data_IF_380249529928
#
_entry.id   IF_380249529928
#
_cell.length_a   1.000
_cell.length_b   1.000
_cell.length_c   1.000
_cell.angle_alpha   90.00
_cell.angle_beta   90.00
_cell.angle_gamma   90.00
#
_symmetry.space_group_name_H-M   'P 1'
#
loop_
_entity.id
_entity.type
_entity.pdbx_description
1 polymer ?
#
# COMPACT_ATOMS: atom_id res chain seq x y z
N UNK A 1 -30.19 42.69 -21.89
CA UNK A 1 -30.02 41.53 -22.12
C UNK A 1 -29.71 40.47 -20.96
N UNK A 2 -28.20 41.01 -20.18
CA UNK A 2 -28.06 40.02 -19.45
C UNK A 2 -28.48 39.97 -18.49
N UNK A 3 -29.43 40.52 -17.87
CA UNK A 3 -30.36 40.31 -16.42
C UNK A 3 -31.48 39.40 -16.85
N UNK A 4 -31.97 39.05 -18.04
CA UNK A 4 -33.12 37.96 -18.33
C UNK A 4 -31.97 36.18 -18.18
N UNK A 5 -30.89 36.54 -18.88
CA UNK A 5 -30.32 35.07 -19.01
C UNK A 5 -29.65 34.51 -17.71
N UNK A 6 -29.18 35.47 -16.70
CA UNK A 6 -29.62 35.19 -15.08
C UNK A 6 -30.00 34.50 -14.67
N UNK A 7 -30.86 35.08 -14.82
CA UNK A 7 -32.54 34.53 -14.21
C UNK A 7 -33.29 33.09 -14.59
N UNK A 8 -32.67 32.82 -15.99
CA UNK A 8 -33.03 31.68 -16.39
C UNK A 8 -32.06 30.27 -15.87
N UNK A 9 -30.85 30.52 -15.82
CA UNK A 9 -29.80 29.61 -15.28
C UNK A 9 -29.92 29.34 -13.68
N UNK A 10 -30.32 30.06 -12.89
CA UNK A 10 -30.46 30.56 -11.64
C UNK A 10 -31.93 29.74 -11.29
N UNK A 11 -32.95 29.32 -12.25
CA UNK A 11 -34.19 28.75 -11.94
C UNK A 11 -34.16 26.76 -12.51
N UNK A 12 -33.27 27.07 -13.40
CA UNK A 12 -32.32 25.65 -14.17
C UNK A 12 -31.70 25.10 -12.27
N UNK A 13 -30.73 25.82 -11.85
CA UNK A 13 -29.81 25.28 -10.81
C UNK A 13 -31.01 24.68 -9.54
N UNK A 14 -31.60 25.75 -9.55
CA UNK A 14 -32.45 25.30 -7.86
C UNK A 14 -33.96 24.00 -8.42
N UNK A 15 -34.34 24.01 -9.92
CA UNK A 15 -34.99 22.88 -10.03
C UNK A 15 -33.82 21.36 -9.91
N UNK A 16 -33.30 21.76 -11.19
CA UNK A 16 -31.79 20.30 -10.25
C UNK A 16 -31.67 20.24 -9.23
N UNK A 17 -31.20 20.70 -8.14
CA UNK A 17 -31.09 20.81 -6.52
C UNK A 17 -32.53 19.79 -6.03
N UNK A 18 -33.39 20.62 -5.98
CA UNK A 18 -34.90 20.14 -5.75
C UNK A 18 -34.93 18.68 -6.04
N UNK A 19 -34.85 18.27 -7.74
CA UNK A 19 -34.94 17.11 -7.69
C UNK A 19 -34.12 15.81 -7.07
N UNK A 20 -32.88 16.56 -7.24
CA UNK A 20 -31.69 15.55 -6.77
C UNK A 20 -31.87 15.52 -5.05
N UNK A 21 -32.23 16.38 -4.10
CA UNK A 21 -32.69 16.54 -2.75
C UNK A 21 -33.77 15.44 -2.56
N UNK A 22 -35.09 15.65 -3.38
CA UNK A 22 -36.14 14.56 -3.31
C UNK A 22 -35.88 13.63 -3.64
N UNK A 23 -34.85 13.05 -4.34
CA UNK A 23 -34.18 11.75 -4.98
C UNK A 23 -33.88 11.05 -3.61
N UNK A 24 -32.64 12.21 -2.88
CA UNK A 24 -31.45 11.06 -1.82
C UNK A 24 -32.41 11.35 -0.55
N UNK A 25 -33.27 12.01 -0.48
CA UNK A 25 -34.32 11.88 0.79
C UNK A 25 -35.31 10.83 0.32
N UNK A 26 -35.71 9.92 -0.97
CA UNK A 26 -36.77 8.98 -1.29
C UNK A 26 -36.15 7.63 -1.19
N UNK A 27 -34.67 7.87 -0.82
CA UNK A 27 -34.06 6.08 -0.93
C UNK A 27 -34.06 5.93 0.65
N UNK A 28 -33.81 4.24 0.56
CA UNK A 28 -33.69 3.47 1.53
C UNK A 28 -32.72 4.36 2.66
N UNK A 29 -32.92 4.29 3.96
CA UNK A 29 -32.18 4.85 5.25
C UNK A 29 -30.46 4.02 5.39
N UNK A 30 -29.79 3.95 4.05
CA UNK A 30 -28.60 2.83 4.24
C UNK A 30 -27.49 3.89 4.71
N UNK A 31 -27.48 4.97 5.36
CA UNK A 31 -26.68 6.07 5.92
C UNK A 31 -25.90 6.75 5.28
N UNK A 32 -26.16 6.63 3.90
CA UNK A 32 -25.71 7.24 2.65
C UNK A 32 -25.80 9.25 3.03
N UNK A 33 -27.15 9.59 4.10
CA UNK A 33 -27.06 11.11 4.33
C UNK A 33 -26.18 11.25 4.98
N UNK A 34 -25.48 10.24 5.96
CA UNK A 34 -24.83 10.78 7.52
C UNK A 34 -23.71 11.06 6.79
N UNK A 35 -23.06 10.32 5.65
CA UNK A 35 -21.79 10.53 4.91
C UNK A 35 -21.27 12.08 4.83
N UNK A 36 -20.30 12.31 4.91
CA UNK A 36 -19.41 13.60 4.66
C UNK A 36 -20.03 14.27 3.15
N UNK A 37 -19.96 14.98 2.42
CA UNK A 37 -20.02 15.79 1.01
C UNK A 37 -18.48 14.95 0.77
N UNK A 38 -17.33 14.64 0.94
CA UNK A 38 -15.97 14.60 1.41
C UNK A 38 -16.36 12.98 0.38
N UNK A 39 -16.52 12.39 1.09
CA UNK A 39 -17.10 10.86 0.80
C UNK A 39 -17.41 10.56 -0.35
N UNK A 40 -17.99 11.25 -1.19
CA UNK A 40 -18.42 10.95 -2.27
C UNK A 40 -17.28 12.13 -3.23
N UNK A 41 -16.55 12.37 -3.03
CA UNK A 41 -15.43 13.28 -4.13
C UNK A 41 -14.64 12.04 -4.75
N UNK A 42 -14.14 12.34 -6.19
CA UNK A 42 -13.30 11.51 -7.20
C UNK A 42 -11.91 12.43 -7.37
N UNK A 43 -10.06 11.87 -7.02
CA UNK A 43 -9.39 12.84 -7.33
C UNK A 43 -9.68 13.37 -8.47
N UNK A 44 -10.56 13.17 -9.56
CA UNK A 44 -10.56 13.91 -10.93
C UNK A 44 -11.25 14.92 -11.02
N UNK A 45 -12.22 15.40 -8.99
CA UNK A 45 -13.52 16.76 -9.40
C UNK A 45 -12.34 17.58 -8.91
N UNK A 46 -12.69 18.90 -9.88
CA UNK A 46 -11.48 19.98 -10.05
C UNK A 46 -13.32 21.04 -9.07
N UNK A 47 -12.72 22.25 -8.62
CA UNK A 47 -13.51 23.29 -8.15
C UNK A 47 -14.42 22.71 -6.97
N UNK A 48 -13.88 22.14 -5.94
CA UNK A 48 -14.77 21.53 -5.08
C UNK A 48 -15.22 22.86 -4.22
N UNK A 49 -16.76 22.62 -3.58
CA UNK A 49 -16.90 23.36 -2.67
C UNK A 49 -16.46 22.75 -1.35
N UNK A 50 -14.98 23.58 -0.87
CA UNK A 50 -14.61 22.87 -0.01
C UNK A 50 -15.15 23.21 1.79
N UNK A 51 -15.97 24.66 1.34
CA UNK A 51 -16.82 24.99 3.02
C UNK A 51 -18.06 23.62 3.30
N UNK A 52 -18.63 22.96 1.84
CA UNK A 52 -18.74 21.78 2.22
C UNK A 52 -18.97 20.15 2.73
N UNK A 53 -17.66 20.45 2.03
CA UNK A 53 -16.94 18.93 2.35
C UNK A 53 -17.13 17.63 3.45
N UNK A 54 -16.90 18.60 4.94
CA UNK A 54 -16.99 18.31 6.05
C UNK A 54 -18.49 17.87 6.55
N UNK A 55 -19.30 18.34 5.77
CA UNK A 55 -20.71 18.64 6.20
C UNK A 55 -21.46 17.22 5.66
N UNK A 56 -22.38 16.24 6.41
CA UNK A 56 -23.13 15.76 5.93
C UNK A 56 -23.94 16.02 4.81
N UNK A 57 -24.51 14.76 4.08
CA UNK A 57 -25.37 14.99 3.26
C UNK A 57 -27.01 15.59 4.08
N UNK A 58 -27.25 14.56 4.94
CA UNK A 58 -28.22 15.22 5.95
C UNK A 58 -28.13 16.89 5.73
N UNK A 59 -27.52 17.35 6.36
CA UNK A 59 -27.25 18.89 6.98
C UNK A 59 -27.39 19.59 5.15
N UNK A 60 -26.55 19.08 4.45
CA UNK A 60 -26.76 20.44 3.53
C UNK A 60 -27.75 19.76 2.68
N UNK A 61 -28.79 19.04 2.70
CA UNK A 61 -30.10 18.80 2.21
C UNK A 61 -31.09 19.43 2.51
N UNK A 62 -30.96 19.59 4.07
CA UNK A 62 -32.08 20.15 5.31
C UNK A 62 -31.84 21.82 4.63
N UNK A 63 -31.02 22.55 4.14
CA UNK A 63 -31.16 24.02 3.59
C UNK A 63 -31.66 24.11 1.98
N UNK A 64 -31.70 25.02 1.87
CA UNK A 64 -32.16 25.57 0.36
C UNK A 64 -31.11 25.87 -0.51
N UNK A 65 -31.33 25.68 -1.50
CA UNK A 65 -30.17 26.05 -2.43
C UNK A 65 -29.55 27.50 -2.19
N UNK A 66 -30.63 28.28 -2.09
CA UNK A 66 -29.62 29.96 -2.01
C UNK A 66 -28.79 30.32 -0.80
N UNK A 67 -29.62 29.32 0.19
CA UNK A 67 -28.28 29.85 1.66
C UNK A 67 -27.17 28.61 1.19
N UNK A 68 -27.26 27.94 0.64
CA UNK A 68 -25.84 27.41 0.36
C UNK A 68 -25.00 27.38 -0.67
N UNK A 69 -25.51 28.77 -1.73
CA UNK A 69 -24.90 29.46 -2.76
C UNK A 69 -24.65 30.84 -1.72
N UNK A 70 -25.22 31.15 -1.19
CA UNK A 70 -24.95 32.60 -0.12
C UNK A 70 -23.53 32.23 0.54
N UNK A 71 -22.96 30.55 0.86
CA UNK A 71 -21.95 30.75 1.88
C UNK A 71 -20.65 31.44 1.05
N UNK A 72 -19.81 31.91 1.54
CA UNK A 72 -18.51 32.53 1.48
C UNK A 72 -17.53 30.70 1.11
N UNK A 73 -16.89 31.81 -0.24
CA UNK A 73 -15.88 30.75 -0.64
C UNK A 73 -16.63 29.73 -2.04
N UNK A 74 -17.88 29.89 -2.27
CA UNK A 74 -18.98 28.28 -3.12
C UNK A 74 -19.43 30.12 -3.94
N UNK A 75 -18.72 29.73 -5.09
CA UNK A 75 -19.47 30.37 -6.27
C UNK A 75 -19.97 29.78 -7.11
N UNK A 76 -20.29 29.96 -8.36
CA UNK A 76 -21.40 29.32 -9.15
C UNK A 76 -20.59 27.55 -9.78
N UNK A 77 -19.04 27.89 -9.88
CA UNK A 77 -17.84 27.25 -10.63
C UNK A 77 -18.12 25.77 -9.42
N UNK A 78 -18.32 26.44 -8.20
CA UNK A 78 -18.25 25.31 -7.14
C UNK A 78 -19.39 24.70 -6.73
N UNK A 79 -20.47 25.13 -7.31
CA UNK A 79 -22.21 24.87 -7.19
C UNK A 79 -22.26 23.70 -8.00
N UNK A 80 -21.63 23.75 -8.99
CA UNK A 80 -21.54 22.73 -10.01
C UNK A 80 -21.26 21.62 -10.16
N UNK A 81 -19.50 21.93 -9.27
CA UNK A 81 -19.58 20.55 -8.44
C UNK A 81 -20.01 19.95 -7.15
N UNK A 82 -20.50 20.87 -6.53
CA UNK A 82 -21.25 20.03 -5.52
C UNK A 82 -22.86 19.39 -5.70
N UNK A 83 -23.45 19.98 -7.32
CA UNK A 83 -24.28 18.91 -7.83
C UNK A 83 -23.37 17.66 -8.35
N UNK A 84 -22.41 17.52 -8.85
CA UNK A 84 -21.61 16.20 -9.24
C UNK A 84 -21.59 15.35 -8.30
N UNK A 85 -21.29 15.43 -7.03
CA UNK A 85 -20.99 14.94 -6.10
C UNK A 85 -22.98 14.43 -5.34
N UNK A 86 -23.74 15.47 -5.14
CA UNK A 86 -24.99 14.74 -5.48
C UNK A 86 -25.89 13.98 -6.11
N UNK A 87 -25.10 13.99 -7.73
CA UNK A 87 -25.72 13.16 -8.48
C UNK A 87 -25.43 11.74 -8.66
N UNK A 88 -24.35 11.85 -7.80
CA UNK A 88 -23.38 10.42 -7.73
C UNK A 88 -23.38 9.83 -6.49
N UNK A 89 -23.84 10.43 -5.28
CA UNK A 89 -24.41 9.90 -4.42
C UNK A 89 -26.25 9.77 -4.49
N UNK A 90 -26.60 9.93 -5.52
CA UNK A 90 -28.13 9.40 -5.92
C UNK A 90 -27.86 8.35 -6.90
N UNK A 91 -26.76 7.87 -7.60
CA UNK A 91 -26.85 6.84 -8.40
C UNK A 91 -25.50 6.07 -7.74
N UNK A 92 -25.52 5.86 -6.38
CA UNK A 92 -24.96 4.89 -5.86
C UNK A 92 -25.82 4.25 -5.08
N UNK A 93 -25.28 2.72 -5.73
CA UNK A 93 -26.48 1.98 -5.34
C UNK A 93 -26.28 1.18 -3.55
N UNK A 94 -25.01 1.36 -2.89
CA UNK A 94 -25.18 1.27 -1.78
C UNK A 94 -23.81 2.27 -1.49
N UNK A 95 -23.81 3.37 0.02
CA UNK A 95 -23.23 4.00 0.16
C UNK A 95 -21.65 3.69 0.29
N UNK A 96 -21.73 2.40 0.59
CA UNK A 96 -20.36 1.33 0.58
C UNK A 96 -19.77 0.00 -0.39
N UNK A 97 -20.52 1.09 -1.73
CA UNK A 97 -19.97 0.35 -3.13
C UNK A 97 -19.13 0.72 -3.17
N UNK A 98 -17.86 0.37 -3.72
CA UNK A 98 -16.80 1.39 -4.63
C UNK A 98 -17.72 1.99 -6.16
N UNK A 99 -17.29 3.46 -6.40
CA UNK A 99 -17.92 3.94 -7.46
C UNK A 99 -16.75 3.28 -8.65
N UNK A 100 -17.29 2.74 -9.86
CA UNK A 100 -16.47 2.17 -10.80
C UNK A 100 -16.70 1.12 -11.11
N UNK A 101 -17.38 -0.03 -10.28
CA UNK A 101 -17.37 -1.19 -10.50
C UNK A 101 -18.97 -1.80 -11.06
N UNK A 102 -18.96 -1.31 -12.47
CA UNK A 102 -19.95 -2.19 -12.70
C UNK A 102 -19.76 -3.30 -12.86
N UNK A 103 -21.23 -4.11 -12.28
CA UNK A 103 -21.40 -5.67 -11.92
C UNK A 103 -20.91 -5.95 -13.28
N UNK A 104 -19.53 -7.03 -13.51
CA UNK A 104 -19.70 -7.68 -14.36
C UNK A 104 -19.65 -8.76 -13.50
N UNK A 105 -20.45 -9.70 -14.32
CA UNK A 105 -20.66 -10.76 -14.32
C UNK A 105 -19.88 -12.09 -14.10
N UNK A 106 -19.90 -12.47 -13.27
CA UNK A 106 -18.71 -13.93 -12.37
C UNK A 106 -18.13 -14.61 -13.40
N UNK A 107 -16.76 -14.36 -14.28
CA UNK A 107 -16.51 -15.29 -15.24
C UNK A 107 -15.53 -16.26 -14.43
N UNK A 108 -15.66 -17.07 -14.76
CA UNK A 108 -14.56 -17.97 -13.73
C UNK A 108 -13.30 -18.02 -13.75
N UNK A 109 -12.68 -18.33 -12.93
CA UNK A 109 -11.12 -17.07 -11.93
C UNK A 109 -10.04 -18.21 -13.33
N UNK A 110 -9.67 -16.77 -14.19
CA UNK A 110 -8.29 -17.33 -14.49
C UNK A 110 -7.39 -16.57 -14.14
N UNK A 111 -6.42 -17.75 -13.30
CA UNK A 111 -5.28 -17.02 -12.65
C UNK A 111 -4.91 -15.82 -13.01
N UNK A 112 -4.45 -14.30 -12.18
CA UNK A 112 -4.22 -13.25 -12.56
C UNK A 112 -2.61 -13.16 -12.85
N UNK A 113 -3.48 -12.27 -14.73
CA UNK A 113 -1.95 -12.19 -15.45
C UNK A 113 -1.18 -10.66 -14.92
N UNK A 114 0.14 -10.66 -15.12
CA UNK A 114 0.66 -9.47 -14.56
C UNK A 114 0.11 -8.15 -15.10
N UNK A 115 -0.53 -7.41 -13.64
CA UNK A 115 -0.45 -5.70 -13.96
C UNK A 115 -1.11 -5.02 -14.96
N UNK A 116 -2.45 -4.92 -14.99
CA UNK A 116 -2.81 -3.56 -15.83
C UNK A 116 -2.66 -2.62 -14.34
N UNK A 117 -1.86 -1.50 -14.21
CA UNK A 117 -1.05 -1.16 -13.86
C UNK A 117 -2.10 -0.46 -12.47
N UNK A 118 -1.73 0.04 -11.44
CA UNK A 118 -2.70 0.33 -10.37
C UNK A 118 -3.59 1.60 -11.02
N UNK A 119 -4.58 2.03 -10.85
CA UNK A 119 -4.85 3.62 -11.44
C UNK A 119 -5.67 4.68 -10.11
N UNK A 120 -4.59 5.03 -9.46
CA UNK A 120 -4.87 6.22 -8.26
C UNK A 120 -6.21 6.87 -8.54
N UNK A 121 -6.50 7.69 -9.93
CA UNK A 121 -7.09 8.42 -10.38
C UNK A 121 -9.00 7.60 -10.01
N UNK A 122 -8.90 6.57 -9.89
CA UNK A 122 -10.17 6.20 -9.92
C UNK A 122 -11.15 5.80 -8.66
N UNK A 123 -9.89 6.07 -7.08
CA UNK A 123 -9.76 5.67 -6.41
C UNK A 123 -11.16 7.29 -5.13
N UNK A 124 -12.24 6.49 -4.99
CA UNK A 124 -12.92 7.64 -3.99
C UNK A 124 -12.65 7.10 -2.74
N UNK A 125 -13.68 8.24 -2.27
CA UNK A 125 -13.42 8.60 -0.77
C UNK A 125 -14.39 7.08 -0.28
N UNK A 126 -15.61 6.91 -0.77
CA UNK A 126 -15.93 5.77 -0.45
C UNK A 126 -14.83 4.24 -0.74
N UNK A 127 -14.59 3.89 -1.63
CA UNK A 127 -13.72 3.07 -1.72
C UNK A 127 -12.02 2.94 -0.85
N UNK A 128 -11.66 4.20 -0.68
CA UNK A 128 -10.80 4.29 0.46
C UNK A 128 -11.17 4.00 2.11
N UNK A 129 -12.33 4.39 2.02
CA UNK A 129 -12.96 4.00 3.98
C UNK A 129 -13.15 2.38 3.75
N UNK A 130 -13.61 1.89 2.89
CA UNK A 130 -14.17 0.30 2.58
C UNK A 130 -12.54 -0.42 2.81
N UNK A 131 -10.92 -0.16 2.20
CA UNK A 131 -10.00 -0.43 2.30
C UNK A 131 -9.64 -0.28 3.95
N UNK A 132 -9.26 1.29 4.47
CA UNK A 132 -9.29 1.45 5.60
C UNK A 132 -10.32 0.50 6.68
N UNK A 133 -11.26 0.46 6.29
CA UNK A 133 -12.02 -1.12 7.13
C UNK A 133 -11.62 -2.16 7.62
N UNK A 134 -11.06 -2.54 5.70
CA UNK A 134 -9.81 -4.10 5.96
C UNK A 134 -9.14 -3.85 7.38
N UNK A 135 -8.09 -2.75 6.72
CA UNK A 135 -7.53 -2.74 7.72
C UNK A 135 -7.79 -2.51 9.48
N UNK A 136 -8.31 -2.17 9.72
CA UNK A 136 -9.17 -2.00 10.99
C UNK A 136 -9.84 -3.48 11.39
N UNK A 137 -10.50 -3.78 10.68
CA UNK A 137 -11.29 -5.27 10.67
C UNK A 137 -10.07 -6.33 11.21
N UNK A 138 -8.94 -6.38 10.13
CA UNK A 138 -7.80 -7.60 10.36
C UNK A 138 -6.69 -6.93 11.22
N UNK A 139 -7.04 -5.80 11.99
CA UNK A 139 -5.82 -5.00 12.98
C UNK A 139 -4.09 -5.12 12.26
N UNK A 140 -4.15 -4.87 11.20
CA UNK A 140 -3.08 -4.40 10.47
C UNK A 140 -2.64 -3.16 10.68
N UNK A 141 -3.17 -1.96 11.48
CA UNK A 141 -2.74 -0.79 11.59
C UNK A 141 -1.09 -0.72 12.15
N UNK A 142 -0.65 -1.30 12.92
CA UNK A 142 0.72 -1.39 12.98
C UNK A 142 1.62 -2.15 12.10
N UNK A 143 1.02 -2.45 11.04
CA UNK A 143 2.24 -3.20 10.07
C UNK A 143 2.88 -1.99 9.32
N UNK A 144 3.61 -1.84 8.66
CA UNK A 144 4.46 -0.74 7.77
C UNK A 144 4.43 -1.38 6.83
N UNK A 145 3.96 0.24 6.13
CA UNK A 145 4.09 -0.24 4.22
C UNK A 145 4.87 -0.25 3.65
N UNK A 146 6.09 -0.58 3.73
CA UNK A 146 7.03 -1.21 3.05
C UNK A 146 7.13 -2.45 3.30
N UNK A 147 6.57 -3.12 4.43
CA UNK A 147 6.53 -4.69 4.74
C UNK A 147 5.18 -5.14 3.39
N UNK A 148 4.06 -4.61 3.37
CA UNK A 148 2.94 -5.04 2.55
C UNK A 148 3.28 -4.44 1.03
N UNK A 149 4.04 -3.18 0.90
CA UNK A 149 4.08 -2.99 -0.30
C UNK A 149 4.00 -4.09 -1.27
N UNK A 150 3.46 -4.19 -2.87
CA UNK A 150 3.91 -5.21 -4.21
C UNK A 150 5.46 -4.39 -4.00
N UNK A 151 6.80 -4.25 -4.25
CA UNK A 151 7.61 -3.90 -4.54
C UNK A 151 8.11 -2.26 -3.89
N UNK A 152 9.36 -2.17 -3.03
CA UNK A 152 9.56 -0.80 -2.61
C UNK A 152 10.17 -0.35 -3.99
N UNK A 153 10.36 -0.29 -4.95
CA UNK A 153 11.14 0.83 -6.27
C UNK A 153 10.54 1.34 -6.50
N UNK A 154 8.71 1.12 -5.99
CA UNK A 154 7.64 2.40 -6.69
C UNK A 154 7.36 3.28 -5.03
N UNK A 155 7.83 2.74 -4.09
CA UNK A 155 7.56 3.07 -2.42
C UNK A 155 8.65 3.92 -2.29
N UNK A 156 8.38 5.70 -2.00
CA UNK A 156 9.25 6.40 -1.16
C UNK A 156 9.76 5.41 -0.09
N UNK A 157 11.67 5.87 -0.08
CA UNK A 157 12.10 5.14 1.41
C UNK A 157 11.45 5.74 2.47
N UNK A 158 11.33 7.17 2.53
CA UNK A 158 10.47 8.43 3.77
C UNK A 158 9.36 7.32 4.48
N UNK A 159 8.80 6.92 3.57
CA UNK A 159 7.56 6.14 4.36
C UNK A 159 7.42 4.60 3.94
N UNK A 160 8.52 3.54 4.00
CA UNK A 160 8.94 2.32 4.64
C UNK A 160 8.49 1.74 5.74
N UNK A 161 8.67 2.50 6.65
CA UNK A 161 8.38 2.49 8.13
C UNK A 161 7.33 3.06 8.47
N UNK A 162 6.64 3.46 8.10
CA UNK A 162 5.18 4.13 8.05
C UNK A 162 4.25 3.49 8.34
N UNK A 163 3.34 3.26 9.49
CA UNK A 163 2.52 2.21 10.14
C UNK A 163 1.40 2.78 9.42
N UNK A 164 0.15 1.40 8.44
CA UNK A 164 -0.70 2.03 7.96
C UNK A 164 -2.32 2.73 9.06
N UNK A 165 -2.04 2.82 10.30
CA UNK A 165 -2.93 3.25 11.01
C UNK A 165 -2.35 4.91 10.44
N UNK A 166 -1.85 5.29 10.51
CA UNK A 166 -1.14 6.65 10.27
C UNK A 166 -1.73 6.81 9.21
N UNK A 167 -2.27 6.24 7.86
CA UNK A 167 -3.27 6.71 6.78
C UNK A 167 -5.04 6.11 7.35
N UNK A 168 -5.13 4.88 7.95
CA UNK A 168 -6.28 4.65 7.86
C UNK A 168 -7.54 5.16 8.38
N UNK A 169 -6.88 6.13 9.19
CA UNK A 169 -7.81 7.48 10.31
C UNK A 169 -8.27 8.61 9.80
N UNK A 170 -7.01 8.39 8.88
CA UNK A 170 -7.46 9.89 7.72
C UNK A 170 -8.39 9.68 6.64
N UNK A 171 -9.12 10.76 6.06
CA UNK A 171 -10.46 10.57 5.02
C UNK A 171 -8.85 10.64 3.57
N UNK A 172 -9.23 10.61 2.48
CA UNK A 172 -8.40 10.73 1.17
C UNK A 172 -8.09 12.15 0.68
N UNK A 173 -9.32 12.92 1.18
CA UNK A 173 -9.05 14.45 1.07
C UNK A 173 -7.56 14.73 2.49
N UNK A 174 -7.72 14.44 3.14
CA UNK A 174 -6.93 14.78 4.15
C UNK A 174 -5.40 14.59 4.00
N UNK A 175 -4.82 13.09 3.76
CA UNK A 175 -3.77 12.68 3.15
C UNK A 175 -3.20 13.83 1.88
N UNK A 176 -4.24 14.03 1.09
CA UNK A 176 -3.92 14.65 -0.09
C UNK A 176 -3.57 16.19 0.35
N UNK A 177 -3.88 16.84 2.04
CA UNK A 177 -3.44 17.84 2.18
C UNK A 177 -2.40 17.82 2.93
N UNK A 178 -1.37 16.37 3.26
CA UNK A 178 -0.76 16.61 4.00
C UNK A 178 0.54 17.08 3.53
N UNK A 179 1.16 18.20 4.18
CA UNK A 179 2.64 18.54 3.59
C UNK A 179 3.65 18.49 3.02
N UNK A 180 3.43 17.16 3.51
CA UNK A 180 5.09 16.24 3.00
C UNK A 180 4.27 14.94 1.85
N UNK A 181 2.65 15.14 1.47
CA UNK A 181 2.14 13.64 0.51
C UNK A 181 2.11 14.37 -0.64
N UNK A 182 3.26 14.61 -1.17
CA UNK A 182 2.94 14.62 -2.76
C UNK A 182 2.18 13.56 -3.15
N UNK A 183 1.70 13.49 -4.51
CA UNK A 183 1.13 12.60 -6.06
C UNK A 183 2.08 11.12 -5.69
N UNK A 184 2.83 11.03 -6.01
CA UNK A 184 3.96 9.92 -5.55
C UNK A 184 3.52 9.02 -4.36
N UNK A 185 3.73 9.87 -3.65
CA UNK A 185 3.28 9.27 -2.32
C UNK A 185 1.67 8.75 -2.15
N UNK A 186 0.96 9.20 -1.77
CA UNK A 186 -0.29 9.33 -2.21
C UNK A 186 -1.02 8.25 -3.12
N UNK A 187 -0.16 7.91 -3.96
CA UNK A 187 -0.35 6.89 -5.00
C UNK A 187 0.11 5.43 -4.49
N UNK A 188 1.04 5.76 -3.56
CA UNK A 188 1.78 4.33 -3.46
C UNK A 188 1.15 4.09 -2.05
N UNK A 189 0.52 5.01 -1.08
CA UNK A 189 -0.05 4.42 -0.02
C UNK A 189 -1.42 4.06 -0.50
N UNK A 190 -2.10 4.19 -1.68
CA UNK A 190 -3.65 4.03 -2.21
C UNK A 190 -3.08 2.33 -2.88
N UNK A 191 -2.05 2.46 -3.33
CA UNK A 191 -1.54 1.18 -4.39
C UNK A 191 -1.47 -0.35 -2.91
N UNK A 192 -0.99 0.48 -1.85
CA UNK A 192 -0.70 -0.33 -0.63
C UNK A 192 -2.04 -1.16 0.00
N UNK A 193 -3.04 -0.01 0.31
CA UNK A 193 -4.22 -0.41 0.64
C UNK A 193 -5.12 -0.73 -0.12
N UNK A 194 -4.93 -0.80 -1.38
CA UNK A 194 -5.99 -1.78 -2.27
C UNK A 194 -5.39 -3.37 -2.15
N UNK A 195 -3.78 -3.59 -2.18
CA UNK A 195 -3.44 -4.57 -2.48
C UNK A 195 -4.12 -5.21 -1.29
N UNK A 196 -3.96 -4.91 0.15
CA UNK A 196 -3.83 -5.60 0.95
C UNK A 196 -5.17 -5.96 1.53
N UNK A 197 -6.87 -5.11 0.52
CA UNK A 197 -7.74 -5.42 0.76
C UNK A 197 -8.20 -6.36 -0.14
N UNK A 198 -7.78 -6.17 -1.32
CA UNK A 198 -8.33 -7.44 -2.61
C UNK A 198 -7.01 -8.70 -1.80
N UNK A 199 -6.16 -8.76 -1.59
CA UNK A 199 -5.69 -10.20 -0.84
C UNK A 199 -6.41 -10.57 0.53
N UNK A 200 -7.78 -10.10 1.21
CA UNK A 200 -8.07 -9.85 2.54
C UNK A 200 -9.74 -10.12 1.88
N UNK A 201 -10.44 -9.53 1.18
CA UNK A 201 -11.59 -9.17 0.66
C UNK A 201 -12.06 -10.70 0.94
N UNK A 202 -11.93 -11.61 0.92
CA UNK A 202 -12.14 -12.94 0.69
C UNK A 202 -12.14 -13.99 2.15
N UNK A 203 -11.20 -13.33 2.79
CA UNK A 203 -10.70 -13.94 4.01
C UNK A 203 -11.52 -13.75 5.18
N UNK A 204 -12.89 -14.77 5.69
CA UNK A 204 -13.42 -15.18 6.78
C UNK A 204 -12.59 -14.68 8.44
N UNK A 205 -12.96 -13.97 8.95
CA UNK A 205 -12.70 -13.97 10.40
C UNK A 205 -12.24 -15.23 11.37
N UNK A 206 -13.00 -16.03 11.18
CA UNK A 206 -13.04 -17.55 11.23
C UNK A 206 -12.11 -18.43 10.59
N UNK A 207 -11.42 -18.27 9.95
CA UNK A 207 -9.90 -19.56 8.74
C UNK A 207 -9.24 -19.11 10.08
N UNK A 208 -8.61 -19.81 10.16
CA UNK A 208 -7.14 -20.29 10.75
C UNK A 208 -6.30 -19.70 9.40
N UNK A 209 -6.47 -18.92 8.52
CA UNK A 209 -5.92 -18.11 7.81
C UNK A 209 -4.65 -17.55 8.29
N UNK A 210 -3.79 -18.45 8.46
CA UNK A 210 -2.45 -17.12 8.25
C UNK A 210 -2.29 -16.62 6.72
N UNK A 211 -3.49 -15.29 6.83
CA UNK A 211 -3.09 -14.66 6.16
C UNK A 211 -1.88 -13.79 5.63
N UNK A 212 -0.98 -14.17 4.83
CA UNK A 212 0.35 -13.60 4.78
C UNK A 212 0.50 -12.53 3.88
N UNK A 213 -0.11 -11.37 4.28
CA UNK A 213 -0.08 -10.57 3.52
C UNK A 213 1.45 -10.16 3.20
N UNK A 214 2.59 -10.75 3.16
CA UNK A 214 4.09 -10.53 3.16
C UNK A 214 4.48 -10.52 1.62
N UNK A 215 5.84 -10.12 1.53
CA UNK A 215 6.22 -10.51 -0.34
C UNK A 215 6.09 -11.82 -0.38
N UNK A 216 6.59 -11.52 -1.96
CA UNK A 216 5.50 -13.10 -1.96
C UNK A 216 6.83 -14.32 -2.03
N UNK A 217 8.09 -14.01 -1.21
CA UNK A 217 8.82 -15.33 -1.20
C UNK A 217 9.20 -15.53 -0.25
N UNK A 218 8.62 -14.37 0.91
CA UNK A 218 9.33 -14.71 2.44
C UNK A 218 8.39 -15.78 3.08
N UNK A 219 6.90 -16.07 2.88
CA UNK A 219 6.05 -16.73 3.74
C UNK A 219 6.15 -17.67 3.45
N UNK A 220 6.25 -18.51 2.17
CA UNK A 220 6.68 -20.15 2.11
C UNK A 220 8.32 -20.56 2.65
N UNK A 221 8.83 -19.47 2.69
CA UNK A 221 10.50 -19.37 3.28
C UNK A 221 10.66 -19.42 4.79
N UNK A 222 9.70 -18.68 5.31
CA UNK A 222 9.40 -18.74 6.90
C UNK A 222 8.77 -19.84 7.60
N UNK A 223 7.73 -20.34 6.32
CA UNK A 223 7.32 -21.31 7.04
C UNK A 223 8.27 -22.81 6.81
N UNK A 224 8.98 -22.89 6.25
CA UNK A 224 9.97 -23.43 6.31
C UNK A 224 10.73 -23.62 7.26
N UNK A 225 11.30 -22.49 7.40
CA UNK A 225 12.62 -22.27 8.38
C UNK A 225 11.79 -22.83 9.61
N UNK A 226 10.51 -22.34 10.10
CA UNK A 226 10.06 -22.76 11.85
C UNK A 226 9.79 -24.66 11.76
N UNK A 227 9.25 -24.70 10.38
CA UNK A 227 9.51 -26.54 10.27
C UNK A 227 11.11 -26.89 10.84
N UNK A 228 11.59 -26.49 9.82
CA UNK A 228 13.12 -26.88 9.83
C UNK A 228 13.73 -26.63 11.43
N UNK A 229 13.34 -25.70 11.83
CA UNK A 229 14.17 -25.49 13.61
C UNK A 229 13.77 -26.98 14.32
N UNK A 230 12.23 -27.20 13.84
CA UNK A 230 11.36 -27.95 15.19
C UNK A 230 12.25 -29.25 14.72
N UNK A 231 12.67 -29.73 13.51
CA UNK A 231 12.97 -31.12 13.04
C UNK A 231 14.68 -31.49 13.50
N UNK A 232 14.97 -32.86 14.00
CA UNK A 232 15.99 -33.47 14.04
C UNK A 232 16.88 -33.38 13.44
N UNK A 233 17.01 -33.18 12.24
CA UNK A 233 17.40 -33.46 11.02
C UNK A 233 17.41 -32.02 10.49
N UNK A 234 19.17 -31.89 10.49
CA UNK A 234 19.78 -30.68 9.87
C UNK A 234 19.64 -30.63 7.96
N UNK A 235 19.11 -29.38 7.69
CA UNK A 235 19.11 -29.27 5.83
C UNK A 235 21.09 -29.15 5.64
N UNK A 236 20.77 -29.72 4.14
CA UNK A 236 22.09 -29.51 3.72
C UNK A 236 22.27 -28.07 3.19
N UNK A 237 23.44 -27.54 3.00
CA UNK A 237 23.80 -26.44 2.23
C UNK A 237 22.68 -26.24 1.04
N UNK A 238 23.08 -26.78 -0.19
CA UNK A 238 22.08 -26.79 -0.83
C UNK A 238 20.92 -26.46 -0.52
N UNK A 239 20.16 -26.86 0.10
CA UNK A 239 18.51 -27.17 0.94
C UNK A 239 18.89 -25.89 1.24
N UNK A 240 19.44 -25.20 2.07
CA UNK A 240 19.71 -23.80 2.60
C UNK A 240 19.37 -23.15 1.46
N UNK A 241 20.26 -23.22 0.54
CA UNK A 241 20.44 -22.04 -0.35
C UNK A 241 18.90 -22.06 -1.61
N UNK A 242 18.51 -23.36 -1.65
CA UNK A 242 17.40 -22.95 -2.31
C UNK A 242 15.85 -22.60 -1.57
N UNK A 243 16.25 -22.78 -0.42
CA UNK A 243 15.13 -22.65 0.63
C UNK A 243 15.00 -21.29 1.23
N UNK A 244 16.31 -20.91 1.34
CA UNK A 244 16.76 -19.35 2.14
C UNK A 244 17.16 -18.21 1.15
N UNK A 245 18.59 -18.36 0.42
CA UNK A 245 19.27 -17.50 -0.32
C UNK A 245 18.52 -16.90 -1.21
N UNK A 246 18.09 -18.47 -2.43
CA UNK A 246 17.43 -18.17 -3.48
C UNK A 246 15.57 -16.90 -3.30
N UNK A 247 15.02 -17.31 -2.25
CA UNK A 247 14.33 -16.80 -1.69
C UNK A 247 14.14 -14.68 -1.44
N UNK A 248 15.26 -15.00 -0.77
CA UNK A 248 15.73 -13.47 -0.22
C UNK A 248 16.55 -12.90 -1.39
N UNK A 249 17.05 -13.23 -1.94
CA UNK A 249 17.67 -12.83 -3.57
C UNK A 249 16.84 -12.56 -4.60
N UNK A 250 16.09 -12.97 -4.81
CA UNK A 250 14.27 -13.10 -5.40
C UNK A 250 13.37 -11.75 -4.95
N UNK A 251 13.73 -11.59 -3.73
CA UNK A 251 13.05 -10.46 -2.85
C UNK A 251 13.65 -9.07 -3.17
N UNK A 252 14.96 -9.46 -3.00
CA UNK A 252 15.62 -8.17 -3.50
C UNK A 252 15.87 -7.82 -4.58
N UNK A 253 15.60 -8.45 -5.92
CA UNK A 253 15.53 -8.42 -7.56
C UNK A 253 13.80 -7.63 -7.56
N UNK A 254 12.91 -8.22 -6.74
CA UNK A 254 11.51 -7.48 -6.72
C UNK A 254 11.71 -5.95 -6.13
N UNK A 255 12.51 -5.73 -5.11
CA UNK A 255 12.50 -4.26 -4.56
C UNK A 255 13.31 -3.25 -4.53
N UNK A 256 14.96 -3.71 -4.85
CA UNK A 256 15.56 -3.03 -6.05
C UNK A 256 16.05 -2.75 -7.30
N UNK A 257 15.63 -4.52 -7.86
CA UNK A 257 16.10 -4.52 -9.05
C UNK A 257 17.31 -5.44 -9.24
N UNK A 258 17.62 -5.85 -10.79
CA UNK A 258 18.32 -7.20 -10.88
C UNK A 258 19.75 -7.00 -10.77
N UNK A 259 20.46 -6.18 -11.12
CA UNK A 259 21.49 -5.51 -10.54
C UNK A 259 21.90 -5.64 -9.20
N UNK A 260 21.39 -5.58 -8.44
CA UNK A 260 21.50 -5.59 -6.52
C UNK A 260 21.36 -6.87 -6.38
N UNK A 261 20.34 -7.40 -6.49
CA UNK A 261 19.89 -8.88 -6.60
C UNK A 261 20.93 -10.18 -7.11
N UNK A 262 21.68 -9.63 -7.97
CA UNK A 262 23.30 -10.23 -8.80
C UNK A 262 24.38 -10.25 -7.72
N UNK A 263 24.62 -8.95 -7.30
CA UNK A 263 25.54 -8.74 -6.54
C UNK A 263 25.32 -9.26 -5.32
N UNK A 264 24.04 -9.02 -4.42
CA UNK A 264 23.65 -10.26 -3.72
C UNK A 264 23.84 -11.52 -3.81
N UNK A 265 23.23 -12.10 -4.73
CA UNK A 265 23.78 -13.54 -5.14
C UNK A 265 25.32 -14.00 -5.25
N UNK A 266 25.84 -12.93 -5.84
CA UNK A 266 27.38 -13.46 -5.89
C UNK A 266 27.88 -13.66 -4.42
N UNK A 267 27.48 -12.83 -3.27
CA UNK A 267 28.12 -12.46 -2.25
C UNK A 267 27.60 -13.78 -1.16
N UNK A 268 26.53 -14.76 -1.61
CA UNK A 268 25.44 -15.62 -1.01
C UNK A 268 26.35 -17.08 -1.96
N UNK A 269 27.43 -16.81 -2.73
CA UNK A 269 27.50 -18.46 -3.47
C UNK A 269 28.00 -19.18 -2.14
N UNK A 270 28.30 -20.15 -2.88
CA UNK A 270 28.53 -21.51 -2.30
C UNK A 270 29.85 -21.77 -2.74
N UNK A 271 30.50 -21.22 -4.34
CA UNK A 271 31.67 -20.98 -4.59
C UNK A 271 33.18 -20.65 -3.41
N UNK A 272 33.94 -21.06 -3.56
CA UNK A 272 35.10 -20.44 -2.60
C UNK A 272 35.83 -19.50 -2.99
N UNK A 273 35.27 -19.02 -4.38
CA UNK A 273 35.47 -18.06 -5.05
C UNK A 273 34.41 -16.74 -5.24
N UNK A 274 34.05 -16.43 -3.89
CA UNK A 274 32.99 -15.23 -4.12
C UNK A 274 33.83 -14.02 -4.69
N UNK A 275 32.67 -13.49 -5.03
CA UNK A 275 33.99 -12.30 -6.02
C UNK A 275 34.37 -10.90 -4.92
N UNK A 276 35.44 -10.63 -4.95
CA UNK A 276 35.74 -9.27 -3.91
C UNK A 276 35.38 -8.06 -4.38
N UNK A 277 34.84 -7.27 -2.94
CA UNK A 277 34.05 -5.97 -3.62
C UNK A 277 34.71 -5.00 -4.79
N UNK A 278 36.20 -5.20 -5.17
CA UNK A 278 37.07 -4.95 -6.20
C UNK A 278 36.47 -5.45 -7.52
N UNK A 279 36.87 -6.74 -7.67
CA UNK A 279 35.66 -7.48 -9.03
C UNK A 279 34.61 -7.09 -9.19
N UNK A 280 33.67 -7.11 -8.09
CA UNK A 280 32.08 -6.72 -8.34
C UNK A 280 32.04 -5.11 -8.57
N UNK A 281 33.01 -4.19 -7.95
CA UNK A 281 32.69 -2.99 -8.80
C UNK A 281 33.36 -2.90 -10.50
N UNK A 282 34.09 -3.64 -10.54
CA UNK A 282 34.77 -3.37 -11.95
C UNK A 282 33.75 -4.30 -13.02
N UNK A 283 33.08 -5.33 -12.54
CA UNK A 283 32.25 -5.94 -13.84
C UNK A 283 31.38 -4.81 -13.68
N UNK A 284 30.40 -4.23 -12.10
CA UNK A 284 29.59 -3.42 -12.43
C UNK A 284 30.08 -1.86 -13.29
N UNK A 285 30.80 -1.93 -13.12
CA UNK A 285 31.27 -0.33 -14.18
C UNK A 285 31.28 0.93 -12.87
N UNK A 286 31.18 0.18 -11.60
CA UNK A 286 30.76 1.40 -10.46
C UNK A 286 32.03 1.51 -9.74
N UNK A 287 32.08 2.78 -8.68
CA UNK A 287 32.96 2.73 -7.86
C UNK A 287 33.06 1.81 -6.37
N UNK A 288 33.94 1.25 -5.48
CA UNK A 288 34.18 0.48 -4.61
C UNK A 288 33.06 0.92 -3.69
N UNK A 289 32.89 2.16 -3.09
CA UNK A 289 32.10 3.12 -1.95
C UNK A 289 30.05 2.99 -2.82
N UNK A 290 30.06 2.76 -3.97
CA UNK A 290 28.73 2.38 -4.48
C UNK A 290 28.22 1.00 -4.53
N UNK A 291 29.29 0.12 -4.69
CA UNK A 291 28.86 -1.37 -3.76
C UNK A 291 28.76 -1.25 -2.52
N UNK A 292 29.04 -0.76 -1.77
CA UNK A 292 29.05 -0.37 -0.03
C UNK A 292 27.65 -0.32 -0.39
N UNK A 293 27.10 0.61 -0.46
CA UNK A 293 25.75 1.58 -1.04
C UNK A 293 25.10 0.57 -1.03
N UNK A 294 25.34 -0.02 -2.20
CA UNK A 294 24.12 -1.29 -2.40
C UNK A 294 24.26 -2.58 -1.58
N UNK A 295 25.06 -2.74 -1.00
CA UNK A 295 25.24 -3.93 0.13
C UNK A 295 24.12 -3.39 1.29
N UNK A 296 24.15 -2.12 1.47
CA UNK A 296 23.58 -1.46 2.45
C UNK A 296 21.96 -1.47 2.26
N UNK A 297 21.84 -0.98 1.40
CA UNK A 297 20.61 -1.07 0.49
C UNK A 297 19.51 -2.16 0.36
N UNK A 298 20.27 -3.46 0.59
CA UNK A 298 19.75 -5.07 0.81
C UNK A 298 19.65 -5.21 2.42
N UNK A 299 20.39 -4.52 3.17
CA UNK A 299 20.28 -4.61 4.89
C UNK A 299 18.72 -3.73 4.98
N UNK A 300 19.16 -2.41 4.58
CA UNK A 300 17.77 -1.69 4.38
C UNK A 300 16.63 -2.45 4.15
N UNK A 301 16.47 -3.33 2.99
CA UNK A 301 15.41 -3.71 2.77
C UNK A 301 14.84 -5.00 3.31
N UNK A 302 15.63 -5.74 4.32
CA UNK A 302 15.49 -6.62 5.17
C UNK A 302 14.70 -6.16 6.23
N UNK A 303 15.65 -5.29 6.93
CA UNK A 303 15.16 -4.60 8.12
C UNK A 303 13.63 -4.16 7.68
N UNK A 304 12.93 -3.71 6.70
CA UNK A 304 11.64 -3.51 6.69
C UNK A 304 10.70 -5.10 5.62
N UNK A 305 11.37 -6.01 5.15
CA UNK A 305 10.42 -7.00 4.74
C UNK A 305 10.60 -8.04 5.74
N UNK A 306 12.03 -8.26 6.34
CA UNK A 306 11.82 -9.68 7.36
C UNK A 306 12.39 -9.41 8.41
N UNK A 307 12.45 -7.94 9.15
CA UNK A 307 13.19 -7.84 10.38
C UNK A 307 13.28 -9.21 11.35
N UNK A 308 12.20 -10.08 11.46
CA UNK A 308 12.84 -11.59 12.09
C UNK A 308 13.37 -12.20 11.79
N UNK A 309 14.41 -12.03 10.65
CA UNK A 309 14.90 -13.06 10.11
C UNK A 309 16.37 -12.89 11.26
N UNK A 310 17.03 -11.88 11.73
CA UNK A 310 17.83 -12.15 12.75
C UNK A 310 17.51 -13.27 13.87
N UNK A 311 17.00 -13.19 14.19
CA UNK A 311 16.41 -13.65 14.84
C UNK A 311 15.61 -15.47 15.17
N UNK A 312 15.64 -15.94 13.63
CA UNK A 312 15.03 -16.90 12.60
C UNK A 312 16.16 -17.68 12.11
N UNK A 313 17.48 -16.42 11.88
CA UNK A 313 18.27 -17.75 11.71
C UNK A 313 18.91 -17.80 12.39
N UNK A 314 19.29 -17.19 13.73
CA UNK A 314 20.74 -17.96 14.99
C UNK A 314 20.28 -18.98 15.53
N UNK A 315 18.92 -20.01 15.94
CA UNK A 315 18.49 -21.16 15.96
C UNK A 315 19.49 -22.29 15.22
N UNK A 316 19.45 -22.18 13.69
CA UNK A 316 20.33 -22.73 12.91
C UNK A 316 21.52 -22.50 13.39
N UNK A 317 22.09 -21.36 13.02
CA UNK A 317 23.67 -21.22 13.17
C UNK A 317 23.97 -21.94 14.62
N UNK A 318 23.45 -21.95 15.70
CA UNK A 318 23.32 -22.82 17.08
C UNK A 318 23.50 -24.17 16.55
N UNK A 319 22.50 -24.66 15.81
CA UNK A 319 22.28 -26.71 15.77
C UNK A 319 23.43 -26.84 14.93
N UNK A 320 23.69 -25.76 13.90
CA UNK A 320 24.82 -26.57 12.90
C UNK A 320 26.13 -26.47 13.73
N UNK A 321 26.34 -26.08 14.68
CA UNK A 321 27.48 -25.79 15.76
C UNK A 321 28.77 -25.79 14.36
N UNK A 322 30.01 -26.80 14.98
CA UNK A 322 30.97 -26.88 14.28
C UNK A 322 31.13 -27.81 13.17
N UNK A 323 29.86 -28.34 12.84
CA UNK A 323 29.58 -30.05 12.48
C UNK A 323 29.47 -29.60 10.55
N UNK A 324 28.88 -28.32 10.66
CA UNK A 324 28.85 -28.12 9.22
C UNK A 324 29.59 -26.86 8.84
N UNK A 325 30.70 -26.37 8.75
CA UNK A 325 31.52 -25.34 8.19
C UNK A 325 30.92 -24.35 7.00
N UNK A 326 30.76 -25.39 6.02
CA UNK A 326 29.78 -24.69 4.51
C UNK A 326 28.63 -23.66 5.25
N UNK A 327 27.42 -24.67 5.70
CA UNK A 327 26.48 -24.34 6.00
C UNK A 327 26.60 -22.81 6.91
N UNK A 328 27.08 -22.93 8.03
CA UNK A 328 27.64 -22.09 9.47
C UNK A 328 28.36 -20.74 8.30
N UNK A 329 28.91 -21.05 7.63
CA UNK A 329 29.71 -19.56 6.55
C UNK A 329 28.52 -19.05 5.57
N UNK A 330 27.42 -19.59 4.86
CA UNK A 330 26.57 -19.46 4.28
C UNK A 330 25.57 -18.49 5.87
N UNK A 331 25.14 -19.24 6.61
CA UNK A 331 24.29 -18.56 7.77
C UNK A 331 24.88 -17.19 7.70
N UNK A 332 26.36 -16.89 8.62
CA UNK A 332 26.73 -15.57 8.78
C UNK A 332 26.80 -15.04 7.06
N UNK A 333 27.23 -15.12 6.29
CA UNK A 333 27.17 -14.69 5.32
C UNK A 333 25.50 -13.56 4.94
N UNK A 334 24.65 -14.70 4.86
CA UNK A 334 22.99 -14.39 5.24
C UNK A 334 23.58 -12.94 6.33
N UNK A 335 23.37 -13.12 7.26
CA UNK A 335 23.88 -12.25 8.45
C UNK A 335 24.27 -11.31 8.42
N UNK A 336 25.53 -11.09 7.60
CA UNK A 336 26.50 -10.28 7.47
C UNK A 336 25.75 -9.21 6.08
N UNK A 337 25.15 -9.75 5.11
CA UNK A 337 24.55 -9.19 4.07
C UNK A 337 23.19 -8.17 4.53
N UNK A 338 22.63 -8.75 5.22
CA UNK A 338 21.26 -8.67 5.60
C UNK A 338 20.52 -7.76 6.75
N UNK A 339 21.84 -8.33 7.65
CA UNK A 339 21.49 -7.81 9.63
C UNK A 339 22.81 -7.30 10.07
N UNK A 340 23.91 -6.29 8.94
CA UNK A 340 24.81 -6.11 9.50
C UNK A 340 24.64 -5.62 11.12
N UNK A 341 25.29 -5.82 12.04
CA UNK A 341 25.85 -5.36 12.95
C UNK A 341 26.57 -4.50 13.21
N UNK A 342 25.45 -3.14 13.21
CA UNK A 342 25.99 -1.66 13.46
C UNK A 342 27.65 -1.58 14.28
N UNK A 343 28.75 -1.71 14.13
CA UNK A 343 30.17 -1.35 14.79
C UNK A 343 29.62 -0.28 15.23
N UNK A 344 29.88 0.23 16.91
CA UNK A 344 30.32 1.75 17.39
C UNK A 344 30.64 2.44 16.77
N UNK A 345 30.38 3.79 16.09
CA UNK A 345 31.42 4.48 15.49
C UNK A 345 32.61 5.05 16.47
N UNK A 346 33.72 4.25 15.49
CA UNK A 346 34.88 4.64 16.24
C UNK A 346 35.38 6.08 17.27
N UNK A 347 34.74 6.95 18.10
CA UNK A 347 35.40 7.67 18.82
C UNK A 347 36.39 8.04 18.44
N UNK A 348 36.94 9.12 17.66
CA UNK A 348 37.96 9.69 17.18
C UNK A 348 38.39 10.60 18.08
#
# INVERSE_FOLDING_TARGET
MARKAISNDRYRLVGTYERLRKTLLSLPDDGRLDKALSYWVLPTDRRLPIAFLDRSLRDLLARPLDELMATPGVGQQKGLGFFDLLKRAAKATSPDAPFGMVAAEPKPAKAPAPTAGFDAAVVSEALWANWCETVHRFHLGPEKLGRLAPSLQSLPTVIWHTRLEDYADHSLAQIRRMKTHGEKRVNAVLEIFCTVHEALATATLDSNIDVVIVPRFLPPMVRWLNETIRQPELPDVEELHERIVRPLVNQIRIDIGDQVAELAAARLCLDENSPSVKQQAETMGVTRARVYQLLEDCAKVMEVRWPEGRWLLAPLTTRFGTSRPEAIGLLHGLCDLFYPIERPAATV
#
